data_IF_539913266111
#
_entry.id   IF_539913266111
#
_cell.length_a   1.000
_cell.length_b   1.000
_cell.length_c   1.000
_cell.angle_alpha   90.00
_cell.angle_beta   90.00
_cell.angle_gamma   90.00
#
_symmetry.space_group_name_H-M   'P 1'
#
loop_
_entity.id
_entity.type
_entity.pdbx_description
1 polymer ?
#
# COMPACT_ATOMS: atom_id res chain seq x y z
N UNK A 1 3.42 2.83 -6.70
CA UNK A 1 3.67 3.68 -6.28
C UNK A 1 3.97 5.28 -6.86
N UNK A 2 3.05 5.02 -8.16
CA UNK A 2 2.89 5.77 -9.21
C UNK A 2 1.82 7.44 -8.58
N UNK A 3 0.67 6.90 -7.89
CA UNK A 3 -0.09 8.00 -7.79
C UNK A 3 0.28 9.69 -7.03
N UNK A 4 -0.09 10.28 -7.64
CA UNK A 4 0.25 11.91 -7.67
C UNK A 4 -0.58 12.31 -6.08
N UNK A 5 -1.62 11.24 -6.12
CA UNK A 5 -2.38 11.85 -4.92
C UNK A 5 -2.95 10.70 -4.47
N UNK A 6 -1.87 9.77 -3.44
CA UNK A 6 -2.61 8.65 -2.87
C UNK A 6 -3.54 8.62 -1.98
N UNK A 7 -4.00 10.01 -1.12
CA UNK A 7 -4.91 9.72 -0.10
C UNK A 7 -6.45 10.35 -0.71
N UNK A 8 -6.32 11.09 -2.10
CA UNK A 8 -7.56 11.36 -3.30
C UNK A 8 -8.15 9.79 -3.62
N UNK A 9 -7.13 9.47 -3.83
CA UNK A 9 -7.20 7.82 -4.99
C UNK A 9 -7.74 7.06 -3.60
N UNK A 10 -7.43 6.75 -2.96
CA UNK A 10 -7.30 6.06 -1.59
C UNK A 10 -8.96 6.12 -0.87
N UNK A 11 -9.62 7.23 -1.00
CA UNK A 11 -10.89 7.78 -0.57
C UNK A 11 -11.75 6.94 -1.33
N UNK A 12 -11.16 7.77 -2.83
CA UNK A 12 -12.52 7.21 -4.02
C UNK A 12 -12.45 5.61 -3.85
N UNK A 13 -11.21 5.16 -3.93
CA UNK A 13 -11.31 3.54 -3.72
C UNK A 13 -12.15 2.94 -2.89
N UNK A 14 -11.93 3.87 -1.40
CA UNK A 14 -12.83 2.76 -0.39
C UNK A 14 -14.40 3.42 -0.63
N UNK A 15 -14.51 4.14 -1.31
CA UNK A 15 -16.21 4.86 -1.60
C UNK A 15 -16.82 4.24 -2.94
N UNK A 16 -15.69 3.30 -3.44
CA UNK A 16 -16.49 2.48 -4.76
C UNK A 16 -16.61 0.98 -4.24
N UNK A 17 -15.65 0.64 -3.19
CA UNK A 17 -15.54 -0.54 -2.90
C UNK A 17 -16.76 -0.84 -2.13
N UNK A 18 -17.74 -2.42 -1.81
CA UNK A 18 -18.64 -2.63 -1.67
C UNK A 18 -18.55 -2.85 0.05
N UNK A 19 -19.44 -3.03 0.99
CA UNK A 19 -19.01 -2.79 2.68
C UNK A 19 -19.04 -4.42 2.05
N UNK A 20 -17.76 -4.91 2.98
CA UNK A 20 -17.17 -6.48 3.17
C UNK A 20 -16.54 -6.56 1.59
N UNK A 21 -15.42 -5.59 1.46
CA UNK A 21 -14.37 -5.41 -0.03
C UNK A 21 -13.65 -5.66 0.47
N UNK A 22 -12.52 -6.43 -0.74
CA UNK A 22 -11.03 -6.70 -0.13
C UNK A 22 -10.47 -6.10 -1.12
N UNK A 23 -9.21 -5.14 -0.89
CA UNK A 23 -8.42 -4.07 -1.23
C UNK A 23 -6.64 -5.15 -1.04
N UNK A 24 -6.23 -5.25 -2.34
CA UNK A 24 -4.91 -6.15 -2.02
C UNK A 24 -4.35 -5.28 -2.38
N UNK A 25 -2.82 -4.78 -1.95
CA UNK A 25 -1.81 -3.95 -2.56
C UNK A 25 -0.46 -4.31 -2.66
N UNK A 26 -0.04 -4.98 -3.39
CA UNK A 26 1.78 -5.31 -4.35
C UNK A 26 2.28 -4.15 -4.79
N UNK A 27 3.67 -3.69 -4.24
CA UNK A 27 4.34 -2.84 -4.66
C UNK A 27 5.94 -3.07 -4.14
N UNK A 28 6.69 -2.50 -4.29
CA UNK A 28 8.34 -2.62 -4.19
C UNK A 28 8.57 -1.98 -2.61
N UNK A 29 9.66 -2.82 -1.86
CA UNK A 29 10.05 -2.78 -0.69
C UNK A 29 10.81 -1.84 -0.61
N UNK A 30 11.04 -0.35 0.00
CA UNK A 30 11.82 0.57 0.02
C UNK A 30 12.34 0.90 1.13
N UNK A 31 13.49 0.36 1.56
CA UNK A 31 14.04 0.26 2.62
C UNK A 31 15.50 0.75 2.52
N UNK A 32 16.24 1.92 3.42
CA UNK A 32 17.12 2.25 3.11
C UNK A 32 18.24 1.05 3.85
N UNK A 33 19.31 1.27 3.15
CA UNK A 33 20.54 0.09 2.54
C UNK A 33 20.12 -1.12 2.44
N UNK A 34 19.31 -1.34 2.20
CA UNK A 34 18.79 -2.72 1.49
C UNK A 34 18.38 -2.34 0.37
N UNK A 35 17.16 -1.31 -0.49
CA UNK A 35 16.64 -1.30 -1.86
C UNK A 35 17.90 -0.86 -2.51
N UNK A 36 17.95 -1.45 -3.99
CA UNK A 36 18.29 -0.59 -5.22
C UNK A 36 18.56 0.45 -5.48
N UNK A 37 19.70 1.42 -5.21
CA UNK A 37 19.55 3.08 -6.09
C UNK A 37 17.90 3.44 -6.89
N UNK A 38 17.76 2.71 -7.58
CA UNK A 38 17.10 2.88 -8.21
C UNK A 38 15.27 2.93 -7.81
N UNK A 39 15.29 1.89 -7.03
CA UNK A 39 13.97 1.89 -6.18
C UNK A 39 14.16 2.78 -5.45
N UNK A 40 15.17 3.48 -3.92
CA UNK A 40 14.92 4.21 -3.61
C UNK A 40 14.79 5.71 -4.05
N UNK A 41 14.96 6.11 -5.23
CA UNK A 41 14.68 7.24 -6.15
C UNK A 41 13.49 7.18 -6.98
N UNK A 42 13.13 5.71 -7.48
CA UNK A 42 11.24 6.10 -7.90
C UNK A 42 10.31 5.83 -7.02
N UNK A 43 10.89 4.90 -6.23
CA UNK A 43 9.22 4.40 -5.22
C UNK A 43 9.08 5.64 -4.21
N UNK A 44 7.72 5.97 -3.91
CA UNK A 44 7.61 7.47 -3.36
C UNK A 44 7.73 7.00 -1.82
N UNK A 45 7.59 6.31 -1.30
CA UNK A 45 7.51 5.83 0.40
C UNK A 45 8.03 3.97 0.37
N UNK A 46 7.73 3.63 2.01
CA UNK A 46 7.53 2.65 2.04
C UNK A 46 6.39 2.23 2.71
N UNK A 47 6.42 0.71 3.08
CA UNK A 47 5.08 -0.12 3.36
C UNK A 47 4.43 0.39 4.32
N UNK A 48 4.95 0.81 5.66
CA UNK A 48 4.33 1.39 6.69
C UNK A 48 3.59 2.74 6.56
N UNK A 49 4.24 3.53 4.92
CA UNK A 49 3.53 5.20 4.98
C UNK A 49 2.59 4.60 4.56
N UNK A 50 2.63 3.48 3.11
CA UNK A 50 1.38 3.29 2.42
C UNK A 50 -0.08 2.34 3.52
N UNK A 51 0.83 1.72 4.17
CA UNK A 51 -0.44 1.59 5.11
C UNK A 51 -0.88 2.39 5.94
N UNK A 52 -0.34 3.54 6.33
CA UNK A 52 -1.56 4.64 7.26
C UNK A 52 -1.79 5.28 5.62
N UNK A 53 -1.78 5.14 5.16
CA UNK A 53 -2.76 5.83 3.95
C UNK A 53 -3.77 5.37 3.40
N UNK A 54 -3.79 4.29 3.21
CA UNK A 54 -4.69 2.79 3.43
C UNK A 54 -5.99 3.01 4.51
N UNK A 55 -5.03 2.89 5.60
CA UNK A 55 -6.19 2.89 7.19
C UNK A 55 -6.67 4.09 7.20
N UNK A 56 -6.26 5.58 6.83
CA UNK A 56 -6.55 6.89 6.66
C UNK A 56 -7.80 7.04 5.81
N UNK A 57 -7.90 6.12 4.70
CA UNK A 57 -9.21 6.59 3.67
C UNK A 57 -10.42 5.68 4.47
N UNK A 58 -10.32 4.62 5.49
CA UNK A 58 -11.15 3.75 6.44
C UNK A 58 -11.20 2.01 5.92
N UNK A 59 -9.86 1.94 5.19
CA UNK A 59 -9.67 0.36 4.94
C UNK A 59 -9.01 -0.10 6.63
N UNK A 60 -9.28 -1.33 7.05
CA UNK A 60 -8.69 -2.25 8.29
C UNK A 60 -7.22 -2.96 7.43
N UNK A 61 -6.70 -2.93 7.89
CA UNK A 61 -5.30 -4.16 7.59
C UNK A 61 -5.68 -4.77 8.14
N UNK A 62 -5.71 -6.41 7.63
CA UNK A 62 -5.89 -7.90 7.47
C UNK A 62 -4.65 -8.38 8.00
N UNK A 63 -4.07 -8.57 7.04
CA UNK A 63 -2.69 -9.55 6.87
C UNK A 63 -1.54 -8.76 6.14
N UNK A 64 -0.36 -9.25 6.30
CA UNK A 64 0.78 -9.44 4.91
C UNK A 64 1.07 -10.89 4.39
N UNK A 65 1.79 -10.86 3.73
CA UNK A 65 2.45 -11.71 3.37
C UNK A 65 4.21 -11.75 2.92
N UNK A 66 5.01 -12.22 3.67
CA UNK A 66 6.44 -12.46 3.30
C UNK A 66 7.00 -13.03 2.23
N UNK A 67 6.10 -14.23 1.56
CA UNK A 67 6.42 -14.54 0.33
C UNK A 67 7.30 -14.06 -0.79
N UNK A 68 7.02 -12.73 -0.67
CA UNK A 68 7.58 -11.88 -1.75
C UNK A 68 8.92 -11.42 -1.37
N UNK A 69 9.92 -11.70 -1.91
CA UNK A 69 11.47 -11.12 -1.57
C UNK A 69 11.36 -9.11 -1.81
N UNK A 70 11.53 -8.71 -3.17
CA UNK A 70 11.36 -7.59 -3.25
C UNK A 70 10.45 -6.41 -2.74
N UNK A 71 9.11 -7.25 -2.88
CA UNK A 71 7.75 -6.50 -2.97
C UNK A 71 6.99 -6.75 -1.60
N UNK A 72 5.99 -6.06 -1.13
CA UNK A 72 5.42 -6.50 -0.31
C UNK A 72 3.95 -6.82 -0.56
N UNK A 73 3.24 -7.92 0.23
CA UNK A 73 1.74 -7.51 -0.41
C UNK A 73 1.28 -7.24 1.07
N UNK A 74 0.10 -6.84 0.87
CA UNK A 74 -0.93 -6.16 1.96
C UNK A 74 -2.04 -6.81 1.38
N UNK A 75 -2.93 -7.26 2.41
CA UNK A 75 -4.62 -7.26 2.64
C UNK A 75 -5.24 -6.16 3.56
N UNK A 76 -6.16 -5.65 3.25
CA UNK A 76 -7.33 -4.74 3.78
C UNK A 76 -8.67 -5.17 3.30
N UNK A 77 -9.12 -4.67 4.14
CA UNK A 77 -10.89 -5.08 3.99
C UNK A 77 -11.41 -3.45 4.59
N UNK A 78 -12.52 -3.47 3.05
CA UNK A 78 -13.28 -2.45 3.47
C UNK A 78 -14.88 -2.98 5.02
N UNK A 79 -15.03 -2.14 5.43
CA UNK A 79 -15.81 -2.52 6.95
C UNK A 79 -17.25 -2.55 6.06
#
# INVERSE_FOLDING_TARGET
HHLEYPKAYMRSLFLSLRPAGTLVLVDMKRVEGESSPRVLRHVRAGEVTVIDEVEQAGFVFQSKTELLEENYYLHFRRP
#
